data_IF_203514641520
#
_entry.id   IF_203514641520
#
_cell.length_a   1.000
_cell.length_b   1.000
_cell.length_c   1.000
_cell.angle_alpha   90.00
_cell.angle_beta   90.00
_cell.angle_gamma   90.00
#
_symmetry.space_group_name_H-M   'P 1'
#
loop_
_entity.id
_entity.type
_entity.pdbx_description
1 polymer ?
#
# COMPACT_ATOMS: atom_id res chain seq x y z
N UNK A 1 7.05 8.25 5.73
CA UNK A 1 6.80 8.15 7.11
C UNK A 1 7.48 6.97 8.12
N UNK A 2 7.72 7.51 8.99
CA UNK A 2 8.04 6.27 9.74
C UNK A 2 7.39 6.31 11.11
N UNK A 3 6.56 4.89 10.78
CA UNK A 3 5.86 4.40 11.95
C UNK A 3 5.85 4.50 13.64
N UNK A 4 7.24 4.10 13.37
CA UNK A 4 7.81 4.20 15.02
C UNK A 4 8.12 5.30 15.84
N UNK A 5 8.49 6.19 14.85
CA UNK A 5 8.76 7.63 15.35
C UNK A 5 7.80 8.63 15.32
N UNK A 6 6.15 7.82 15.09
CA UNK A 6 5.26 8.86 14.53
C UNK A 6 5.53 9.89 14.17
N UNK A 7 6.60 10.01 12.80
CA UNK A 7 7.30 11.03 12.39
C UNK A 7 6.97 11.39 10.36
N UNK A 8 6.07 11.65 10.01
CA UNK A 8 5.94 12.10 8.72
C UNK A 8 7.12 12.51 7.69
N UNK A 9 8.54 13.05 8.40
CA UNK A 9 9.31 13.20 7.12
C UNK A 9 10.53 12.04 7.39
N UNK A 10 11.11 11.66 6.50
CA UNK A 10 12.36 11.07 6.58
C UNK A 10 12.89 12.13 5.08
N UNK A 11 14.29 12.35 5.88
CA UNK A 11 15.38 12.82 4.61
C UNK A 11 15.88 11.67 4.05
N UNK A 12 16.58 11.94 2.86
CA UNK A 12 16.78 10.87 1.75
C UNK A 12 17.71 9.31 2.39
N UNK A 13 18.34 9.62 3.46
CA UNK A 13 19.14 8.54 4.18
C UNK A 13 17.99 7.98 5.74
N UNK A 14 16.75 8.29 5.77
CA UNK A 14 16.00 7.75 7.03
C UNK A 14 15.31 6.80 6.85
N UNK A 15 15.47 6.01 7.78
CA UNK A 15 14.37 4.98 8.13
C UNK A 15 12.93 4.84 8.00
N UNK A 16 12.69 4.68 7.05
CA UNK A 16 10.77 4.58 6.97
C UNK A 16 10.46 3.46 6.52
N UNK A 17 9.39 3.35 6.66
CA UNK A 17 8.05 2.21 6.25
C UNK A 17 6.96 2.14 5.35
N UNK A 18 6.85 3.39 5.28
CA UNK A 18 5.41 3.85 4.25
C UNK A 18 6.02 5.00 3.42
N UNK A 19 5.74 5.27 2.43
CA UNK A 19 5.48 6.05 1.85
C UNK A 19 4.25 6.42 0.61
N UNK A 20 3.60 8.01 0.88
CA UNK A 20 2.46 8.15 -0.02
C UNK A 20 2.26 9.04 -1.17
N UNK A 21 2.43 8.82 -2.39
CA UNK A 21 2.65 9.54 -3.65
C UNK A 21 0.64 9.72 -4.37
N UNK A 22 -0.03 10.57 -4.03
CA UNK A 22 -1.60 10.41 -3.92
C UNK A 22 -2.10 9.65 -3.29
N UNK A 23 -2.74 8.69 -4.62
CA UNK A 23 -3.13 7.41 -4.22
C UNK A 23 -2.30 5.90 -3.84
N UNK A 24 -0.93 6.37 -4.67
CA UNK A 24 -0.09 5.01 -4.46
C UNK A 24 0.32 4.93 -2.87
N UNK A 25 0.71 3.93 -2.73
CA UNK A 25 1.07 3.31 -1.43
C UNK A 25 2.22 3.06 -1.59
N UNK A 26 3.53 3.00 -1.19
CA UNK A 26 4.44 1.96 -1.42
C UNK A 26 5.37 1.70 0.42
N UNK A 27 5.73 0.45 0.34
CA UNK A 27 6.95 0.03 1.48
C UNK A 27 8.26 0.27 1.51
N UNK A 28 8.84 0.29 2.44
CA UNK A 28 10.29 0.08 2.38
C UNK A 28 10.64 -1.44 1.88
N UNK A 29 10.21 -2.26 0.91
CA UNK A 29 10.86 -3.59 0.35
C UNK A 29 10.92 -3.42 -1.17
N UNK A 30 11.46 -4.48 -1.75
CA UNK A 30 11.59 -4.77 -2.73
C UNK A 30 12.07 -3.67 -3.78
N UNK A 31 11.57 -3.39 -5.01
CA UNK A 31 11.75 -2.33 -5.91
C UNK A 31 11.80 -0.75 -5.20
N UNK A 32 11.05 -0.52 -3.81
CA UNK A 32 10.97 0.50 -3.25
C UNK A 32 12.37 1.29 -3.05
N UNK A 33 12.55 -0.41 -1.82
CA UNK A 33 13.80 0.17 -1.10
C UNK A 33 14.98 -0.99 -0.49
N UNK A 34 15.43 -1.46 0.61
CA UNK A 34 16.25 -2.79 0.56
C UNK A 34 15.59 -3.27 2.37
N UNK A 35 14.72 -2.25 2.87
CA UNK A 35 14.05 -2.99 3.92
C UNK A 35 13.51 -4.15 3.60
N UNK A 36 12.89 -4.83 4.60
CA UNK A 36 12.41 -6.18 5.08
C UNK A 36 10.89 -5.85 5.12
N UNK A 37 10.17 -4.29 4.41
CA UNK A 37 8.90 -4.34 4.74
C UNK A 37 7.78 -5.10 3.58
N UNK A 38 6.57 -4.50 3.60
CA UNK A 38 5.76 -5.41 2.52
C UNK A 38 3.96 -5.05 3.42
N UNK A 39 3.58 -5.49 2.75
CA UNK A 39 1.71 -5.54 3.08
C UNK A 39 1.09 -6.21 2.88
N UNK A 40 0.06 -7.14 3.32
CA UNK A 40 -1.18 -7.59 2.95
C UNK A 40 -2.59 -7.42 3.20
N UNK A 41 -3.41 -7.98 2.83
CA UNK A 41 -4.64 -7.65 3.07
C UNK A 41 -5.69 -8.86 4.09
N UNK A 42 -5.88 -8.57 4.99
CA UNK A 42 -6.27 -9.38 6.14
C UNK A 42 -7.80 -9.77 5.18
N UNK A 43 -8.23 -9.02 4.54
CA UNK A 43 -10.03 -9.28 4.08
C UNK A 43 -10.91 -9.33 4.87
N UNK A 44 -10.36 -8.12 6.13
CA UNK A 44 -11.64 -7.69 6.90
C UNK A 44 -11.61 -6.32 6.98
N UNK A 45 -12.80 -5.74 7.04
CA UNK A 45 -12.83 -4.21 7.72
C UNK A 45 -13.36 -3.95 8.73
N UNK A 46 -12.95 -4.82 9.92
CA UNK A 46 -12.69 -4.61 11.28
C UNK A 46 -11.54 -3.99 11.49
N UNK A 47 -10.86 -2.98 11.77
CA UNK A 47 -10.21 -2.45 12.49
C UNK A 47 -9.39 -2.90 13.69
N UNK A 48 -10.39 -2.87 14.63
CA UNK A 48 -10.15 -3.32 16.01
C UNK A 48 -10.23 -4.62 16.83
N UNK A 49 -10.27 -5.33 15.44
CA UNK A 49 -10.06 -6.93 15.89
C UNK A 49 -8.04 -6.72 16.26
N UNK A 50 -8.11 -8.35 16.51
CA UNK A 50 -6.24 -8.77 16.49
C UNK A 50 -5.64 -9.22 15.73
N UNK A 51 -4.45 -8.52 15.14
CA UNK A 51 -3.64 -9.08 13.91
C UNK A 51 -2.45 -9.66 13.92
N UNK A 52 -2.32 -10.54 14.20
CA UNK A 52 -0.69 -11.27 14.42
C UNK A 52 0.18 -11.19 12.95
N UNK A 53 -0.31 -11.18 11.77
CA UNK A 53 0.53 -11.11 10.87
C UNK A 53 0.77 -12.47 10.48
N UNK A 54 -0.11 -13.37 10.73
CA UNK A 54 0.20 -14.57 10.48
C UNK A 54 -1.44 -15.12 9.46
N UNK A 55 -2.61 -13.72 9.00
CA UNK A 55 -3.84 -13.76 8.57
C UNK A 55 -3.41 -13.87 6.98
N UNK A 56 -2.00 -13.23 6.25
CA UNK A 56 -2.16 -13.32 5.33
C UNK A 56 -0.92 -13.37 4.64
N UNK A 57 0.12 -13.71 3.25
CA UNK A 57 1.45 -13.49 3.17
C UNK A 57 1.64 -11.77 2.91
N UNK A 58 2.78 -11.86 3.45
CA UNK A 58 3.18 -10.24 2.77
C UNK A 58 3.81 -10.61 1.27
N UNK A 59 3.64 -9.52 0.69
CA UNK A 59 3.91 -9.19 -0.57
C UNK A 59 4.62 -7.84 -0.13
N UNK A 60 6.07 -7.88 -0.91
CA UNK A 60 6.47 -6.61 -1.33
C UNK A 60 6.20 -6.07 -2.50
N UNK A 61 7.37 -4.35 -2.71
CA UNK A 61 6.74 -3.31 -3.26
C UNK A 61 7.31 -4.34 -4.98
N UNK A 62 6.42 -3.95 -6.01
CA UNK A 62 7.45 -3.90 -7.55
C UNK A 62 6.88 -2.89 -7.98
N UNK A 63 7.99 -2.58 -9.79
CA UNK A 63 7.41 -1.69 -10.14
C UNK A 63 5.95 -1.69 -11.15
N UNK A 64 5.23 -1.08 -11.15
CA UNK A 64 4.30 -1.95 -12.09
C UNK A 64 4.16 -0.45 -13.02
N UNK A 65 3.24 -0.59 -13.88
CA UNK A 65 2.77 0.43 -14.81
C UNK A 65 1.08 0.58 -15.25
N UNK A 66 0.74 2.18 -14.72
CA UNK A 66 -0.45 1.61 -15.27
C UNK A 66 -0.41 2.55 -16.75
N UNK A 67 -1.20 2.38 -17.84
CA UNK A 67 -1.42 2.68 -19.01
C UNK A 67 -2.60 3.89 -18.89
N UNK A 68 -3.09 4.13 -17.70
CA UNK A 68 -3.78 5.33 -17.42
C UNK A 68 -5.55 5.25 -17.58
N UNK A 69 -6.21 5.68 -16.83
CA UNK A 69 -7.49 6.29 -16.36
C UNK A 69 -7.72 6.96 -15.73
N UNK A 70 -7.72 8.47 -15.89
CA UNK A 70 -7.49 9.75 -15.96
C UNK A 70 -6.53 10.71 -15.95
N UNK A 71 -6.11 11.86 -15.47
CA UNK A 71 -5.44 12.71 -16.81
C UNK A 71 -3.83 12.78 -16.25
N UNK A 72 -3.42 11.20 -16.02
CA UNK A 72 -2.32 10.90 -15.64
C UNK A 72 -1.79 10.19 -16.53
N UNK A 73 -1.05 10.39 -17.74
CA UNK A 73 -0.43 9.76 -19.16
C UNK A 73 0.43 8.50 -18.48
N UNK A 74 0.28 7.32 -19.01
CA UNK A 74 1.11 5.90 -18.31
C UNK A 74 1.77 6.14 -17.39
N UNK A 75 2.53 5.55 -16.21
CA UNK A 75 3.18 5.84 -15.50
C UNK A 75 3.82 4.94 -14.60
N UNK A 76 5.04 5.09 -14.36
CA UNK A 76 5.80 3.76 -13.74
C UNK A 76 6.05 3.78 -12.26
N UNK A 77 5.47 3.31 -11.47
CA UNK A 77 6.02 3.66 -10.46
C UNK A 77 6.34 2.10 -9.32
N UNK A 78 6.88 2.22 -7.84
CA UNK A 78 7.03 1.17 -7.63
C UNK A 78 6.46 1.15 -6.39
N UNK A 79 5.57 0.15 -6.20
CA UNK A 79 4.35 0.54 -5.28
C UNK A 79 4.13 -1.10 -5.23
N UNK A 80 3.28 -0.98 -3.43
CA UNK A 80 2.53 -2.32 -3.07
C UNK A 80 1.75 -2.80 -3.78
N UNK A 81 1.89 -3.81 -4.28
CA UNK A 81 0.40 -4.36 -5.14
C UNK A 81 -0.78 -4.72 -4.79
N UNK A 82 -0.53 -5.23 -3.54
CA UNK A 82 -1.57 -5.19 -2.47
C UNK A 82 -2.47 -4.29 -2.11
N UNK A 83 -2.30 -3.03 -1.95
CA UNK A 83 -2.38 -1.51 -1.42
C UNK A 83 -2.93 -0.90 -2.44
N UNK A 84 -2.02 -1.16 -4.00
CA UNK A 84 -1.76 0.27 -4.66
C UNK A 84 -1.67 -0.31 -6.15
N UNK A 85 -2.12 -1.40 -6.25
CA UNK A 85 -2.57 -1.87 -7.17
C UNK A 85 -3.01 -0.81 -8.79
N UNK A 86 -2.50 -0.74 -9.60
CA UNK A 86 -3.42 -0.01 -11.27
C UNK A 86 -4.78 -1.14 -11.06
N UNK A 87 -5.72 -0.22 -11.43
CA UNK A 87 -7.06 -0.57 -11.77
C UNK A 87 -7.21 -1.45 -13.42
N UNK A 88 -6.39 -0.91 -13.80
CA UNK A 88 -6.25 -0.97 -15.77
C UNK A 88 -5.53 -2.30 -15.68
N UNK A 89 -5.02 -3.14 -14.63
CA UNK A 89 -4.42 -4.19 -15.09
C UNK A 89 -5.36 -5.51 -15.02
N UNK A 90 -5.88 -5.70 -16.15
CA UNK A 90 -6.65 -7.01 -16.55
C UNK A 90 -6.20 -8.53 -17.07
N UNK A 91 -6.12 -9.52 -16.74
CA UNK A 91 -6.51 -9.90 -15.34
C UNK A 91 -5.39 -8.75 -13.77
N UNK A 92 -6.45 -8.42 -13.14
CA UNK A 92 -6.41 -8.24 -11.47
C UNK A 92 -5.60 -9.45 -11.42
N UNK A 93 -3.92 -9.70 -10.79
CA UNK A 93 -3.49 -10.68 -10.39
C UNK A 93 -3.67 -11.02 -9.28
N UNK A 94 -3.92 -12.33 -8.96
CA UNK A 94 -4.31 -13.01 -7.21
C UNK A 94 -3.50 -12.26 -6.29
N UNK A 95 -4.38 -11.86 -5.01
CA UNK A 95 -3.69 -10.89 -4.28
C UNK A 95 -3.15 -9.47 -4.23
N UNK A 96 -3.57 -9.05 -5.72
CA UNK A 96 -3.54 -8.16 -5.87
C UNK A 96 -4.76 -6.75 -6.04
N UNK A 97 -4.64 -5.96 -5.00
CA UNK A 97 -5.67 -4.91 -5.12
C UNK A 97 -5.67 -3.38 -4.75
N UNK A 98 -6.14 -2.84 -4.63
CA UNK A 98 -6.13 -1.62 -4.42
C UNK A 98 -7.07 -0.88 -3.31
N UNK A 99 -6.93 0.14 -2.36
CA UNK A 99 -7.26 0.73 -0.71
C UNK A 99 -8.58 1.19 -1.46
N UNK A 100 -9.22 1.63 -2.43
CA UNK A 100 -10.13 2.40 -3.25
C UNK A 100 -10.70 2.08 -4.02
N UNK A 101 -12.16 2.61 -4.58
CA UNK A 101 -13.09 1.78 -5.74
C UNK A 101 -12.75 3.31 -6.42
N UNK A 102 -13.05 3.18 -7.77
CA UNK A 102 -13.13 4.29 -8.42
C UNK A 102 -14.41 4.20 -9.78
N UNK A 103 -15.39 5.05 -9.40
CA UNK A 103 -16.51 4.70 -10.66
C UNK A 103 -17.06 6.48 -10.75
N UNK A 104 -17.53 6.81 -11.86
CA UNK A 104 -18.29 8.01 -11.90
C UNK A 104 -17.42 9.03 -11.62
N UNK A 105 -15.75 9.42 -11.51
CA UNK A 105 -14.77 10.01 -10.99
C UNK A 105 -15.05 10.16 -9.68
N UNK A 106 -15.54 9.32 -9.29
CA UNK A 106 -15.82 9.17 -7.44
C UNK A 106 -14.52 8.25 -7.19
N UNK A 107 -13.62 8.66 -6.28
CA UNK A 107 -12.82 7.35 -5.33
C UNK A 107 -13.60 7.34 -3.86
N UNK A 108 -13.68 5.65 -3.75
CA UNK A 108 -14.14 5.52 -2.55
C UNK A 108 -13.32 4.59 -1.52
N UNK A 109 -12.50 4.73 -0.61
CA UNK A 109 -11.92 3.86 0.27
C UNK A 109 -13.14 2.93 0.46
N UNK A 110 -12.18 1.30 0.47
CA UNK A 110 -12.98 0.22 0.57
C UNK A 110 -13.30 -0.08 2.22
N UNK A 111 -12.66 0.69 3.32
CA UNK A 111 -11.83 0.32 4.49
C UNK A 111 -11.50 -0.81 4.61
N UNK A 112 -10.53 -1.47 4.05
CA UNK A 112 -9.91 -2.49 4.04
C UNK A 112 -8.59 -2.95 5.02
N UNK A 113 -9.01 -3.14 5.92
CA UNK A 113 -7.52 -3.94 7.30
C UNK A 113 -6.13 -4.34 6.76
N UNK A 114 -5.44 -3.48 6.55
CA UNK A 114 -3.64 -4.30 6.05
C UNK A 114 -3.08 -4.40 6.85
N UNK A 115 -2.06 -5.56 7.06
CA UNK A 115 -0.83 -5.70 7.84
C UNK A 115 0.23 -4.74 7.09
N UNK A 116 0.82 -4.02 7.87
CA UNK A 116 1.93 -3.57 7.17
C UNK A 116 3.45 -4.00 7.78
N UNK A 117 4.61 -4.67 7.05
CA UNK A 117 5.48 -5.04 7.70
C UNK A 117 6.39 -3.70 7.64
N UNK A 118 6.83 -3.25 8.42
CA UNK A 118 7.89 -2.27 8.40
C UNK A 118 8.78 -2.45 8.15
N UNK A 119 9.82 -1.60 7.68
CA UNK A 119 11.09 -1.92 7.19
C UNK A 119 12.39 -2.92 8.11
N UNK A 120 12.04 -3.10 9.11
CA UNK A 120 12.45 -3.42 10.21
C UNK A 120 12.05 -5.25 10.48
N UNK A 121 10.83 -4.93 9.93
CA UNK A 121 10.15 -6.45 10.07
C UNK A 121 8.86 -6.48 11.46
N UNK A 122 8.60 -5.16 11.93
CA UNK A 122 8.02 -4.79 12.90
C UNK A 122 6.38 -5.02 12.07
N UNK A 123 5.22 -4.96 12.66
CA UNK A 123 4.23 -5.17 12.18
C UNK A 123 3.02 -4.16 12.70
N UNK A 124 2.01 -3.59 11.66
CA UNK A 124 1.08 -2.49 11.90
C UNK A 124 -0.07 -2.78 10.87
N UNK A 125 -1.17 -2.47 11.45
CA UNK A 125 -2.17 -2.46 11.02
C UNK A 125 -2.34 -1.03 10.47
N UNK A 126 -3.08 -0.84 9.30
CA UNK A 126 -3.30 0.26 8.26
C UNK A 126 -5.04 -0.20 7.50
N UNK A 127 -5.76 0.86 7.79
CA UNK A 127 -7.48 1.35 7.55
C UNK A 127 -7.38 2.62 6.63
N UNK A 128 -7.24 2.69 5.54
CA UNK A 128 -7.66 3.82 4.78
C UNK A 128 -9.24 3.92 5.03
N UNK A 129 -9.56 5.06 5.32
CA UNK A 129 -10.66 5.62 5.58
C UNK A 129 -11.04 7.02 4.89
N UNK A 130 -10.43 7.43 3.91
CA UNK A 130 -10.46 8.81 3.29
C UNK A 130 -9.86 9.08 2.43
N UNK A 131 -9.90 10.11 1.36
CA UNK A 131 -9.18 10.56 0.32
C UNK A 131 -8.84 11.73 0.48
N UNK A 132 -9.65 13.11 1.24
CA UNK A 132 -9.58 14.23 1.38
C UNK A 132 -9.08 14.29 2.41
#
# INVERSE_FOLDING_TARGET
>A
MNLKANAAIVGAGDVWDLRFKRYNIGTNSGTSGTGNGGACSTGSTDFSATYTGSECTKVVDMQLSSSGGGPISGSTESINPVISAPLDLDPMPAGYGTWYSYSNTILTAKATVYIITGENGAKYVLQMLDEY
#
